data_IF_533454478897
#
_entry.id   IF_533454478897
#
_cell.length_a   1.000
_cell.length_b   1.000
_cell.length_c   1.000
_cell.angle_alpha   90.00
_cell.angle_beta   90.00
_cell.angle_gamma   90.00
#
_symmetry.space_group_name_H-M   'P 1'
#
loop_
_entity.id
_entity.type
_entity.pdbx_description
1 polymer ?
#
# COMPACT_ATOMS: atom_id res chain seq x y z
N UNK A 1 0.10 3.43 4.39
CA UNK A 1 1.58 4.26 3.82
C UNK A 1 1.96 4.22 2.29
N UNK A 2 2.28 4.88 1.59
CA UNK A 2 2.76 5.23 0.37
C UNK A 2 4.43 4.88 0.62
N UNK A 3 5.11 4.24 -1.00
CA UNK A 3 6.48 4.44 -0.91
C UNK A 3 6.99 5.60 -0.32
N UNK A 4 6.25 6.98 -0.96
CA UNK A 4 7.19 8.46 -0.48
C UNK A 4 7.02 8.14 0.34
N UNK A 5 5.82 7.96 1.41
CA UNK A 5 5.44 8.54 2.91
C UNK A 5 6.90 7.71 3.51
N UNK A 6 6.82 6.35 3.13
CA UNK A 6 7.98 5.56 3.72
C UNK A 6 9.44 6.59 3.98
N UNK A 7 9.40 6.77 2.48
CA UNK A 7 10.75 7.87 2.63
C UNK A 7 11.17 9.12 2.87
N UNK A 8 9.38 9.51 2.95
CA UNK A 8 9.76 10.89 3.51
C UNK A 8 9.92 10.66 5.13
N UNK A 9 9.33 9.81 6.06
CA UNK A 9 9.37 9.58 6.63
C UNK A 9 10.79 9.42 7.50
N UNK A 10 11.96 8.42 6.55
CA UNK A 10 13.02 8.45 6.90
C UNK A 10 14.26 9.93 6.24
N UNK A 11 13.33 11.08 5.91
CA UNK A 11 14.40 12.12 5.55
C UNK A 11 14.90 11.64 4.25
N UNK A 12 14.47 11.23 3.84
CA UNK A 12 14.82 10.96 2.17
C UNK A 12 13.96 10.84 1.17
N UNK A 13 14.13 11.17 0.03
CA UNK A 13 13.28 11.67 -1.70
C UNK A 13 13.51 9.81 -1.95
N UNK A 14 13.60 8.91 -1.65
CA UNK A 14 14.27 7.94 -2.05
C UNK A 14 12.81 6.83 -2.46
N UNK A 15 11.79 7.17 -2.70
CA UNK A 15 10.66 6.34 -3.15
C UNK A 15 10.89 4.70 -3.94
N UNK A 16 11.46 5.26 -4.73
CA UNK A 16 11.74 4.11 -5.52
C UNK A 16 13.31 3.25 -4.90
N UNK A 17 13.93 3.65 -3.73
CA UNK A 17 14.77 2.61 -3.34
C UNK A 17 13.66 2.38 -2.30
N UNK A 18 12.84 2.73 -1.94
CA UNK A 18 12.02 2.15 -0.66
C UNK A 18 11.28 0.70 -1.33
N UNK A 19 10.56 1.25 -2.59
CA UNK A 19 10.41 -0.10 -3.67
C UNK A 19 10.83 -1.31 -3.60
N UNK A 20 12.32 -1.09 -3.88
CA UNK A 20 13.29 -2.19 -4.25
C UNK A 20 13.43 -2.71 -2.96
N UNK A 21 13.72 -2.25 -2.13
CA UNK A 21 13.94 -2.93 -0.81
C UNK A 21 12.76 -3.65 -0.36
N UNK A 22 12.03 -3.68 -0.54
CA UNK A 22 10.03 -3.90 -0.48
C UNK A 22 10.04 -4.99 -1.41
N UNK A 23 10.66 -4.83 -2.32
CA UNK A 23 10.59 -6.02 -3.28
C UNK A 23 11.83 -7.09 -3.28
N UNK A 24 12.78 -6.84 -3.09
CA UNK A 24 13.92 -8.03 -2.57
C UNK A 24 13.69 -8.26 -1.34
N UNK A 25 13.52 -7.82 -0.11
CA UNK A 25 13.45 -7.90 0.75
C UNK A 25 12.48 -8.05 2.09
N UNK A 26 10.78 -7.21 1.74
CA UNK A 26 9.73 -6.95 2.22
C UNK A 26 9.10 -8.10 2.80
N UNK A 27 9.00 -9.56 2.45
CA UNK A 27 8.57 -10.68 2.28
C UNK A 27 8.67 -11.16 4.08
N UNK A 28 8.83 -10.89 4.77
CA UNK A 28 8.72 -11.19 6.11
C UNK A 28 7.68 -10.36 6.96
N UNK A 29 7.82 -8.73 6.29
CA UNK A 29 6.87 -7.83 6.79
C UNK A 29 5.77 -7.83 6.41
N UNK A 30 4.85 -6.54 7.15
CA UNK A 30 3.28 -6.21 6.51
C UNK A 30 3.32 -5.72 5.32
N UNK A 31 3.61 -5.73 4.45
CA UNK A 31 4.92 -5.14 3.15
C UNK A 31 3.25 -4.57 2.24
N UNK A 32 2.15 -5.05 2.42
CA UNK A 32 0.59 -4.89 1.74
C UNK A 32 0.75 -3.78 2.39
N UNK A 33 1.30 -2.94 3.58
CA UNK A 33 0.68 -1.82 4.05
C UNK A 33 1.66 -0.57 3.63
N UNK A 34 2.54 -0.93 2.83
CA UNK A 34 3.02 0.65 1.99
C UNK A 34 2.72 0.29 0.33
N UNK A 35 2.08 1.13 -0.34
CA UNK A 35 1.92 0.75 -1.40
C UNK A 35 2.37 2.09 -2.66
N UNK A 36 1.76 1.78 -3.81
CA UNK A 36 1.67 3.09 -4.80
C UNK A 36 1.36 4.34 -4.25
N UNK A 37 1.68 5.50 -4.43
CA UNK A 37 1.14 6.95 -4.32
C UNK A 37 -0.39 6.95 -4.80
N UNK A 38 -0.78 6.25 -6.14
CA UNK A 38 -2.18 5.95 -6.42
C UNK A 38 -3.22 5.21 -5.94
N UNK A 39 -2.63 4.87 -4.47
CA UNK A 39 -3.52 3.73 -4.11
C UNK A 39 -3.63 2.45 -4.33
N UNK A 40 -2.78 2.02 -5.66
CA UNK A 40 -2.58 0.75 -6.29
C UNK A 40 -2.01 -0.17 -4.86
N UNK A 41 -2.53 -1.56 -4.94
CA UNK A 41 -1.16 -2.07 -4.75
C UNK A 41 -0.25 -3.06 -4.89
N UNK A 42 0.70 -3.11 -4.23
CA UNK A 42 2.00 -3.90 -4.93
C UNK A 42 1.96 -4.43 -6.31
N UNK A 43 2.30 -3.97 -7.29
CA UNK A 43 2.80 -4.65 -8.60
C UNK A 43 3.09 -6.23 -8.72
N UNK A 44 1.87 -6.92 -9.03
CA UNK A 44 2.26 -8.70 -9.02
C UNK A 44 1.71 -8.79 -8.07
N UNK A 45 1.65 -8.36 -7.01
CA UNK A 45 1.34 -8.76 -5.74
C UNK A 45 -0.42 -8.70 -5.11
N UNK A 46 -1.51 -8.12 -6.16
CA UNK A 46 -2.71 -7.66 -5.89
C UNK A 46 -3.49 -8.53 -4.90
N UNK A 47 -3.68 -9.70 -6.12
CA UNK A 47 -4.06 -11.05 -5.38
C UNK A 47 -3.94 -11.08 -3.43
N UNK A 48 -2.87 -11.15 -3.07
CA UNK A 48 -2.95 -11.49 -1.63
C UNK A 48 -2.81 -10.18 -1.11
N UNK A 49 -2.60 -9.34 -1.57
CA UNK A 49 -2.43 -7.30 -0.53
C UNK A 49 -3.88 -7.28 -1.03
N UNK A 50 -5.07 -7.59 -1.50
CA UNK A 50 -6.07 -7.57 -1.68
C UNK A 50 -6.80 -8.35 -0.97
N UNK A 51 -6.55 -9.27 -0.36
CA UNK A 51 -6.80 -10.14 0.61
C UNK A 51 -6.50 -9.94 2.07
N UNK A 52 -5.31 -9.67 2.88
CA UNK A 52 -4.90 -8.81 3.45
C UNK A 52 -5.96 -6.99 3.86
N UNK A 53 -5.99 -6.61 2.55
CA UNK A 53 -7.14 -4.96 2.64
C UNK A 53 -8.23 -5.39 3.56
N UNK A 54 -9.11 -6.47 2.91
CA UNK A 54 -10.29 -7.16 3.51
C UNK A 54 -10.41 -7.80 4.58
N UNK A 55 -9.43 -8.64 5.19
CA UNK A 55 -9.31 -8.89 6.27
C UNK A 55 -8.92 -7.89 7.35
N UNK A 56 -8.34 -7.13 6.99
CA UNK A 56 -7.83 -6.25 7.72
C UNK A 56 -8.64 -4.75 7.70
N UNK A 57 -9.88 -4.71 6.95
CA UNK A 57 -10.89 -3.72 6.74
C UNK A 57 -10.50 -2.51 6.79
N UNK A 58 -9.52 -2.53 5.36
CA UNK A 58 -8.42 -1.54 4.90
C UNK A 58 -9.52 -0.66 3.89
N UNK A 59 -9.94 0.93 4.71
CA UNK A 59 -10.54 1.43 3.14
C UNK A 59 -10.22 1.48 1.87
N UNK A 60 -11.08 1.10 1.37
CA UNK A 60 -11.02 1.11 -0.70
C UNK A 60 -11.70 1.84 -0.77
N UNK A 61 -11.24 2.42 -2.16
CA UNK A 61 -12.95 3.26 -2.83
C UNK A 61 -13.63 2.74 -3.21
N UNK A 62 -15.09 2.87 -3.52
CA UNK A 62 -16.15 2.54 -3.48
C UNK A 62 -16.63 1.71 -5.13
N UNK A 63 -15.84 3.07 -5.90
CA UNK A 63 -15.90 2.94 -7.54
C UNK A 63 -15.39 1.55 -7.51
N UNK A 64 -14.17 0.87 -7.08
CA UNK A 64 -13.42 -0.50 -7.57
C UNK A 64 -13.32 -1.92 -6.85
N UNK A 65 -14.06 -1.36 -5.13
CA UNK A 65 -14.41 -1.91 -4.08
C UNK A 65 -15.53 -3.41 -4.37
N UNK A 66 -15.77 -4.05 -4.96
CA UNK A 66 -17.26 -5.09 -4.97
C UNK A 66 -16.31 -6.25 -5.13
N UNK A 67 -16.95 -7.59 -4.77
CA UNK A 67 -17.00 -8.63 -5.14
C UNK A 67 -17.03 -9.01 -6.38
N UNK A 68 -16.09 -9.13 -7.56
CA UNK A 68 -15.99 -9.33 -8.54
C UNK A 68 -14.79 -8.07 -9.20
N UNK A 69 -14.62 -6.79 -8.57
CA UNK A 69 -13.63 -6.03 -9.39
C UNK A 69 -12.32 -6.79 -10.11
N UNK A 70 -12.08 -5.96 -10.81
CA UNK A 70 -10.50 -6.72 -11.16
C UNK A 70 -9.70 -5.72 -10.57
N UNK A 71 -8.73 -7.07 -9.79
CA UNK A 71 -7.93 -6.78 -8.43
C UNK A 71 -6.56 -5.76 -9.23
N UNK A 72 -6.59 -5.47 -10.26
CA UNK A 72 -5.40 -4.48 -10.91
C UNK A 72 -6.57 -2.82 -10.80
N UNK A 73 -8.02 -2.54 -10.51
CA UNK A 73 -8.62 -1.71 -10.80
C UNK A 73 -8.80 -1.67 -9.15
N UNK A 74 -8.16 -2.13 -8.05
CA UNK A 74 -8.66 -1.81 -6.99
C UNK A 74 -8.00 -0.82 -6.18
N UNK A 75 -8.11 -0.24 -5.39
CA UNK A 75 -7.33 1.37 -4.88
C UNK A 75 -7.37 1.62 -3.33
N UNK A 76 -6.56 1.68 -2.58
CA UNK A 76 -6.67 1.75 -1.13
C UNK A 76 -7.25 3.37 -1.21
N UNK A 77 -8.43 3.79 -0.64
CA UNK A 77 -8.51 5.17 0.02
C UNK A 77 -7.49 5.91 0.97
N UNK A 78 -6.47 6.05 0.53
CA UNK A 78 -5.24 6.40 0.90
C UNK A 78 -5.24 7.89 2.11
N UNK A 79 -6.69 9.02 2.00
CA UNK A 79 -7.30 9.71 2.99
C UNK A 79 -7.86 9.39 3.75
N UNK A 80 -8.45 8.07 4.30
CA UNK A 80 -9.35 7.22 5.17
C UNK A 80 -8.03 6.11 5.67
N UNK A 81 -7.22 5.74 5.09
CA UNK A 81 -6.06 4.50 5.68
C UNK A 81 -4.76 5.32 5.92
N UNK A 82 -4.34 6.28 5.59
CA UNK A 82 -3.47 6.75 5.55
C UNK A 82 -2.72 6.50 7.21
N UNK A 83 -1.69 6.16 7.28
CA UNK A 83 -1.06 5.99 9.17
C UNK A 83 0.47 7.11 8.43
N UNK A 84 0.04 7.95 9.60
CA UNK A 84 1.24 8.80 10.20
C UNK A 84 1.63 8.84 11.79
N UNK A 85 3.15 8.36 11.97
CA UNK A 85 4.16 7.93 12.67
C UNK A 85 4.06 9.57 13.91
N UNK A 86 4.08 9.10 14.90
CA UNK A 86 4.23 9.94 16.13
C UNK A 86 5.16 10.13 16.02
N UNK A 87 6.07 11.59 15.86
CA UNK A 87 7.43 12.34 15.44
C UNK A 87 7.27 12.92 16.87
N UNK A 88 7.38 11.31 17.98
CA UNK A 88 7.74 12.14 19.11
C UNK A 88 9.32 12.39 19.84
#
# INVERSE_FOLDING_TARGET
>A
MTYGDVAATLGSRGARAVGRVMAESGGTVAWWRVIRSDGRPPAGHETDAVAHYRAEGTPLRADVAHSGADLMSVRVDLARARWEPDLD
#
